data_IF_165517712466
#
_entry.id   IF_165517712466
#
_cell.length_a   1.000
_cell.length_b   1.000
_cell.length_c   1.000
_cell.angle_alpha   90.00
_cell.angle_beta   90.00
_cell.angle_gamma   90.00
#
_symmetry.space_group_name_H-M   'P 1'
#
loop_
_entity.id
_entity.type
_entity.pdbx_description
1 polymer ?
#
# COMPACT_ATOMS: atom_id res chain seq x y z
N UNK A 1 21.02 3.35 11.08
CA UNK A 1 19.69 4.41 11.47
C UNK A 1 18.73 3.08 11.29
N UNK A 2 17.80 3.54 12.53
CA UNK A 2 16.71 2.19 12.41
C UNK A 2 15.75 2.71 11.37
N UNK A 3 15.75 1.43 10.59
CA UNK A 3 14.94 1.91 9.49
C UNK A 3 13.59 1.87 10.25
N UNK A 4 12.85 3.01 9.95
CA UNK A 4 11.53 3.39 10.96
C UNK A 4 10.76 2.72 9.94
N UNK A 5 10.08 2.09 10.39
CA UNK A 5 8.94 0.98 9.71
C UNK A 5 7.68 2.19 9.59
N UNK A 6 7.14 1.98 8.41
CA UNK A 6 5.94 2.85 7.92
C UNK A 6 5.38 2.50 8.53
N UNK A 7 4.64 3.28 9.25
CA UNK A 7 3.22 3.14 9.90
C UNK A 7 1.99 3.03 8.94
N UNK A 8 1.31 1.52 8.99
CA UNK A 8 0.50 1.52 8.10
C UNK A 8 -0.90 2.89 8.07
N UNK A 9 -1.64 2.91 7.44
CA UNK A 9 -2.89 4.18 7.60
C UNK A 9 -3.71 3.59 8.56
N UNK A 10 -4.31 4.35 9.24
CA UNK A 10 -5.11 4.38 10.28
C UNK A 10 -6.46 3.92 9.51
N UNK A 11 -7.12 3.03 8.33
CA UNK A 11 -8.00 2.88 7.83
C UNK A 11 -8.34 1.63 8.39
N UNK A 12 -9.40 1.04 8.17
CA UNK A 12 -10.27 -0.32 8.62
C UNK A 12 -9.95 -0.85 7.25
N UNK A 13 -9.13 -2.05 8.10
CA UNK A 13 -8.61 -3.23 7.23
C UNK A 13 -7.28 -4.08 7.45
N UNK A 14 -6.84 -4.93 7.22
CA UNK A 14 -5.72 -5.88 7.08
C UNK A 14 -4.68 -5.03 6.21
N UNK A 15 -3.43 -4.61 6.82
CA UNK A 15 -2.71 -3.42 5.80
C UNK A 15 -1.45 -4.36 5.83
N UNK A 16 -0.96 -4.97 4.80
CA UNK A 16 0.49 -5.87 4.55
C UNK A 16 1.43 -5.06 3.91
N UNK A 17 2.51 -4.85 4.56
CA UNK A 17 3.42 -3.93 4.03
C UNK A 17 4.50 -4.71 2.83
N UNK A 18 4.40 -4.68 1.59
CA UNK A 18 4.82 -5.24 0.75
C UNK A 18 6.46 -4.70 0.23
N UNK A 19 6.90 -3.69 0.27
CA UNK A 19 8.03 -2.75 0.07
C UNK A 19 7.77 -1.47 1.32
N UNK A 20 9.41 -1.36 1.25
CA UNK A 20 9.47 -0.18 2.08
C UNK A 20 10.70 0.34 1.15
N UNK A 21 11.00 1.34 0.74
CA UNK A 21 11.83 2.38 0.56
C UNK A 21 12.27 3.88 1.49
N UNK A 22 13.29 4.62 1.35
CA UNK A 22 13.75 5.86 1.85
C UNK A 22 12.58 6.97 1.77
N UNK A 23 12.33 7.01 0.55
CA UNK A 23 11.26 8.27 -0.11
C UNK A 23 9.76 7.39 0.43
N UNK A 24 9.49 6.57 0.40
CA UNK A 24 8.02 5.93 -0.12
C UNK A 24 7.58 4.26 0.45
N UNK A 25 6.85 3.81 0.69
CA UNK A 25 6.55 2.65 1.27
C UNK A 25 5.01 1.73 0.33
N UNK A 26 5.32 0.65 -0.25
CA UNK A 26 4.34 -0.17 -0.81
C UNK A 26 3.34 -0.77 -0.02
N UNK A 27 2.22 -0.54 -0.07
CA UNK A 27 0.97 -1.24 1.00
C UNK A 27 -0.06 -2.27 0.67
N UNK A 28 -0.17 -3.39 0.55
CA UNK A 28 -1.58 -4.01 0.58
C UNK A 28 -2.47 -4.31 1.27
N UNK A 29 -3.96 -3.37 1.02
CA UNK A 29 -5.04 -3.25 2.28
C UNK A 29 -5.72 -4.46 1.68
N UNK A 30 -6.10 -4.87 2.38
CA UNK A 30 -7.29 -6.33 2.33
C UNK A 30 -8.49 -6.04 3.61
N UNK A 31 -9.47 -5.02 2.61
CA UNK A 31 -10.95 -5.18 3.52
C UNK A 31 -11.43 -6.41 3.06
N UNK A 32 -12.60 -6.76 4.08
CA UNK A 32 -13.40 -7.71 3.92
C UNK A 32 -14.40 -6.79 4.86
N UNK A 33 -15.62 -6.76 3.11
CA UNK A 33 -16.35 -6.28 3.58
C UNK A 33 -17.87 -6.89 4.38
N UNK A 34 -17.33 -8.04 4.53
CA UNK A 34 -18.60 -9.19 5.02
C UNK A 34 -18.17 -10.47 5.30
N UNK A 35 -18.34 -11.06 6.13
CA UNK A 35 -17.30 -12.89 6.51
C UNK A 35 -17.66 -13.28 5.24
N UNK A 36 -18.68 -13.05 4.54
CA UNK A 36 -19.41 -14.10 3.42
C UNK A 36 -19.00 -13.67 1.76
N UNK A 37 -18.16 -12.69 1.93
CA UNK A 37 -17.92 -11.84 0.54
C UNK A 37 -16.87 -11.52 0.04
N UNK A 38 -16.08 -11.92 -1.20
CA UNK A 38 -14.53 -11.29 -1.28
C UNK A 38 -13.91 -10.41 -0.89
N UNK A 39 -12.91 -10.79 -0.27
CA UNK A 39 -11.59 -9.87 -0.24
C UNK A 39 -11.62 -8.59 -1.02
N UNK A 40 -11.52 -7.29 -0.60
CA UNK A 40 -10.90 -6.18 -1.79
C UNK A 40 -10.07 -6.00 -1.27
N UNK A 41 -9.00 -6.50 -2.23
CA UNK A 41 -7.45 -6.40 -1.97
C UNK A 41 -6.96 -4.86 -2.69
N UNK A 42 -6.66 -4.21 -2.13
CA UNK A 42 -6.31 -2.47 -2.50
C UNK A 42 -4.69 -2.44 -2.67
N UNK A 43 -3.93 -1.14 -3.26
CA UNK A 43 -2.71 -1.17 -3.35
C UNK A 43 -2.15 -0.23 -3.05
N UNK A 44 -1.95 0.59 -2.09
CA UNK A 44 -1.19 1.98 -1.92
C UNK A 44 0.00 2.10 -1.81
N UNK A 45 0.53 3.21 -2.40
CA UNK A 45 1.79 3.77 -1.93
C UNK A 45 1.89 4.59 -1.54
N UNK A 46 1.76 4.81 -0.24
CA UNK A 46 2.64 6.19 0.61
C UNK A 46 3.99 6.89 0.04
N UNK A 47 3.82 8.00 -0.33
CA UNK A 47 4.76 9.03 -0.39
C UNK A 47 4.61 10.33 0.34
N UNK A 48 5.10 10.26 1.43
CA UNK A 48 4.72 12.13 1.90
C UNK A 48 4.91 13.19 0.98
N UNK A 49 4.16 13.80 0.86
CA UNK A 49 2.73 14.20 1.10
C UNK A 49 1.91 13.50 0.22
N UNK A 50 2.12 12.92 -0.76
CA UNK A 50 1.56 12.29 -1.61
C UNK A 50 0.96 10.86 -0.66
N UNK A 51 -0.19 10.22 -1.37
CA UNK A 51 -0.95 8.78 -1.18
C UNK A 51 -1.75 8.66 -2.99
N UNK A 52 -1.29 7.51 -2.87
CA UNK A 52 -1.42 6.86 -4.29
C UNK A 52 -2.02 5.66 -3.69
N UNK A 53 -3.55 4.94 -4.64
CA UNK A 53 -4.58 4.25 -4.06
C UNK A 53 -4.83 3.54 -5.52
N UNK A 54 -4.57 2.30 -5.91
CA UNK A 54 -4.79 1.35 -6.95
C UNK A 54 -5.44 0.03 -6.28
N UNK A 55 -6.41 -0.40 -7.41
CA UNK A 55 -7.09 -1.32 -7.54
C UNK A 55 -6.86 -2.78 -7.49
N UNK A 56 -5.09 -2.90 -8.45
CA UNK A 56 -4.70 -3.69 -8.75
C UNK A 56 -2.76 -3.59 -8.83
N UNK A 57 -2.75 -4.18 -8.72
CA UNK A 57 -1.06 -4.84 -8.25
C UNK A 57 -0.42 -4.59 -9.25
N UNK A 58 -0.63 -4.67 -10.08
CA UNK A 58 0.44 -4.51 -11.56
C UNK A 58 0.54 -3.29 -11.71
N UNK A 59 -0.57 -2.57 -11.48
CA UNK A 59 -0.82 -0.77 -11.82
C UNK A 59 0.04 -0.45 -10.97
N UNK A 60 -0.26 -1.01 -9.45
CA UNK A 60 0.34 -0.28 -8.44
C UNK A 60 2.20 -0.51 -8.55
N UNK A 61 2.25 -1.30 -8.90
CA UNK A 61 3.87 -1.69 -9.39
C UNK A 61 4.57 -1.04 -10.50
N UNK A 62 3.79 -0.77 -11.34
CA UNK A 62 4.28 0.34 -12.57
C UNK A 62 4.10 1.36 -12.62
N UNK A 63 3.77 2.28 -11.26
CA UNK A 63 3.64 3.03 -11.00
C UNK A 63 4.81 3.22 -9.56
N UNK A 64 4.71 2.47 -9.08
CA UNK A 64 5.98 1.95 -8.06
C UNK A 64 7.44 2.32 -8.37
N UNK A 65 7.57 1.20 -9.37
CA UNK A 65 8.98 1.85 -10.60
C UNK A 65 9.19 2.52 -11.23
N UNK A 66 8.22 2.93 -11.83
CA UNK A 66 8.23 4.37 -12.57
C UNK A 66 8.58 5.55 -11.91
N UNK A 67 8.44 6.00 -10.84
CA UNK A 67 8.95 6.54 -9.39
C UNK A 67 10.54 6.23 -9.28
N UNK A 68 11.30 5.60 -9.85
CA UNK A 68 12.27 5.46 -9.46
C UNK A 68 13.43 6.10 -10.44
N UNK A 69 12.74 6.95 -11.17
CA UNK A 69 13.07 7.88 -12.22
C UNK A 69 13.91 9.14 -11.52
#
# INVERSE_FOLDING_TARGET
MPIQTPRPPADDGDWTLLQSRIDRSFWQWDRRLEPSTSVTSRFVILRPPERLDYDTFDEAEAMFEAMEE
#
